data_IF_725011288377
#
_entry.id   IF_725011288377
#
_cell.length_a   1.000
_cell.length_b   1.000
_cell.length_c   1.000
_cell.angle_alpha   90.00
_cell.angle_beta   90.00
_cell.angle_gamma   90.00
#
_symmetry.space_group_name_H-M   'P 1'
#
loop_
_entity.id
_entity.type
_entity.pdbx_description
1 polymer ?
#
# COMPACT_ATOMS: atom_id res chain seq x y z
N UNK A 1 19.54 1.56 10.36
CA UNK A 1 18.81 2.48 10.00
C UNK A 1 17.67 1.57 9.55
N UNK A 2 15.96 1.68 10.58
CA UNK A 2 15.05 0.63 10.07
C UNK A 2 14.44 1.70 8.88
N UNK A 3 13.80 0.82 8.33
CA UNK A 3 12.97 1.14 6.39
C UNK A 3 12.01 2.18 7.21
N UNK A 4 11.66 3.41 6.86
CA UNK A 4 10.81 4.27 7.34
C UNK A 4 9.35 3.48 6.39
N UNK A 5 8.74 3.29 6.65
CA UNK A 5 7.44 2.20 6.19
C UNK A 5 6.72 3.53 5.97
N UNK A 6 6.37 3.37 4.20
CA UNK A 6 5.71 4.74 3.87
C UNK A 6 4.51 4.66 4.28
N UNK A 7 3.60 5.83 4.99
CA UNK A 7 2.80 5.20 5.28
C UNK A 7 1.55 6.35 4.04
N UNK A 8 0.69 5.61 3.90
CA UNK A 8 -0.35 6.36 2.43
C UNK A 8 -1.85 6.17 3.39
N UNK A 9 -2.66 7.07 2.58
CA UNK A 9 -3.66 7.57 2.99
C UNK A 9 -4.65 7.06 1.98
N UNK A 10 -5.91 6.92 1.97
CA UNK A 10 -6.95 6.39 0.88
C UNK A 10 -8.27 7.58 1.73
N UNK A 11 -8.64 8.35 1.11
CA UNK A 11 -9.87 9.20 1.93
C UNK A 11 -10.40 9.82 1.01
N UNK A 12 -11.49 10.50 1.30
CA UNK A 12 -12.79 11.08 0.65
C UNK A 12 -12.47 12.66 0.96
N UNK A 13 -12.24 13.63 0.28
CA UNK A 13 -11.24 14.97 0.35
C UNK A 13 -12.84 15.56 0.61
N UNK A 14 -12.91 17.32 0.63
CA UNK A 14 -13.79 18.03 0.88
C UNK A 14 -14.68 18.31 -0.61
N UNK A 15 -14.22 18.08 -1.74
CA UNK A 15 -14.14 18.10 -2.52
C UNK A 15 -15.34 16.62 -3.49
N UNK A 16 -15.59 15.88 -2.48
CA UNK A 16 -15.97 14.63 -2.76
C UNK A 16 -15.23 13.57 -3.61
N UNK A 17 -13.78 13.55 -3.54
CA UNK A 17 -12.40 12.90 -4.65
C UNK A 17 -12.58 12.16 -3.72
N UNK A 18 -12.03 10.66 -4.12
CA UNK A 18 -11.10 9.89 -3.54
C UNK A 18 -9.30 10.10 -3.82
N UNK A 19 -8.84 10.20 -2.34
CA UNK A 19 -7.55 11.29 -2.38
C UNK A 19 -6.46 10.20 -2.32
N UNK A 20 -5.42 10.25 -2.86
CA UNK A 20 -4.32 9.41 -2.28
C UNK A 20 -3.48 10.13 -1.60
N UNK A 21 -3.00 10.07 -0.27
CA UNK A 21 -1.78 10.92 0.06
C UNK A 21 -0.98 10.13 0.60
N UNK A 22 0.44 10.61 0.47
CA UNK A 22 1.58 9.84 1.08
C UNK A 22 2.13 10.75 2.43
N UNK A 23 2.44 10.31 3.72
CA UNK A 23 2.87 10.90 4.72
C UNK A 23 4.29 11.45 4.45
N UNK A 24 4.08 12.66 4.67
CA UNK A 24 5.42 13.76 4.30
C UNK A 24 5.71 14.51 2.81
N UNK A 25 5.02 14.05 2.22
CA UNK A 25 4.71 14.91 1.19
C UNK A 25 3.64 15.92 0.72
N UNK A 26 3.91 16.49 0.34
CA UNK A 26 2.63 18.05 -0.38
C UNK A 26 2.10 17.26 -1.29
N UNK A 27 2.26 15.76 -1.94
CA UNK A 27 1.55 15.72 -2.89
C UNK A 27 0.21 14.79 -2.59
N UNK A 28 -0.95 15.43 -3.14
CA UNK A 28 -2.11 14.24 -3.36
C UNK A 28 -2.71 14.25 -4.73
N UNK A 29 -3.10 13.00 -4.98
CA UNK A 29 -3.92 12.39 -6.20
C UNK A 29 -5.17 11.90 -6.15
N UNK A 30 -5.69 12.41 -6.81
CA UNK A 30 -6.66 12.24 -7.16
C UNK A 30 -7.67 11.29 -8.08
N UNK A 31 -8.67 10.49 -7.74
CA UNK A 31 -9.18 9.35 -8.38
C UNK A 31 -10.79 9.20 -8.53
N UNK A 32 -11.34 8.82 -9.21
CA UNK A 32 -12.73 8.93 -9.86
C UNK A 32 -13.40 8.21 -8.82
N UNK A 33 -13.03 6.91 -8.48
CA UNK A 33 -13.52 5.56 -7.45
C UNK A 33 -12.68 5.68 -6.67
N UNK A 34 -13.10 5.09 -5.36
CA UNK A 34 -12.80 4.44 -4.23
C UNK A 34 -11.87 3.23 -4.31
N UNK A 35 -11.46 2.74 -5.53
CA UNK A 35 -10.96 1.27 -5.62
C UNK A 35 -9.92 1.58 -6.76
N UNK A 36 -9.90 3.00 -7.81
CA UNK A 36 -8.88 3.16 -7.97
C UNK A 36 -7.80 3.98 -7.18
N UNK A 37 -7.89 4.42 -6.00
CA UNK A 37 -7.59 5.15 -5.14
C UNK A 37 -6.64 4.30 -4.04
N UNK A 38 -7.62 2.98 -3.78
CA UNK A 38 -7.42 1.91 -2.91
C UNK A 38 -5.54 0.67 -3.77
N UNK A 39 -6.28 1.16 -5.29
CA UNK A 39 -5.49 0.38 -6.30
C UNK A 39 -3.91 0.60 -6.18
N UNK A 40 -4.10 2.39 -6.57
CA UNK A 40 -2.71 3.36 -6.75
C UNK A 40 -2.09 3.10 -5.56
N UNK A 41 -2.43 3.68 -4.83
CA UNK A 41 -2.26 3.34 -3.42
C UNK A 41 -1.12 2.30 -2.79
N UNK A 42 -2.09 1.19 -3.06
CA UNK A 42 -1.35 -0.09 -3.10
C UNK A 42 0.09 -0.17 -4.08
N UNK A 43 -0.19 0.22 -5.41
CA UNK A 43 1.05 -0.07 -6.06
C UNK A 43 1.84 1.11 -5.80
N UNK A 44 1.84 2.30 -5.15
CA UNK A 44 2.49 3.43 -4.37
C UNK A 44 3.53 2.63 -3.32
N UNK A 45 2.74 1.81 -2.69
CA UNK A 45 2.91 1.00 -0.91
C UNK A 45 4.29 -0.29 -1.59
N UNK A 46 3.75 -1.05 -2.84
CA UNK A 46 4.32 -1.72 -3.50
C UNK A 46 6.02 -2.12 -3.82
N UNK A 47 6.27 -0.08 -5.02
CA UNK A 47 7.06 0.30 -4.81
C UNK A 47 7.93 0.17 -4.19
N UNK A 48 8.06 0.70 -2.64
CA UNK A 48 8.75 0.87 -1.49
C UNK A 48 9.24 -0.89 -0.83
N UNK A 49 8.16 -1.74 -1.40
CA UNK A 49 8.57 -3.12 -0.82
C UNK A 49 7.41 -3.59 0.42
N UNK A 50 7.17 -2.43 1.06
CA UNK A 50 6.05 -2.43 2.31
C UNK A 50 5.80 -0.94 2.64
N UNK A 51 5.03 -1.27 3.27
CA UNK A 51 3.23 -0.08 3.36
C UNK A 51 2.73 -0.03 4.97
N UNK A 52 2.45 1.15 5.13
CA UNK A 52 0.69 1.09 5.95
C UNK A 52 0.56 2.20 5.34
N UNK A 53 -1.54 1.41 5.02
CA UNK A 53 -1.99 2.08 4.23
C UNK A 53 -3.35 2.37 5.13
N UNK A 54 -4.05 3.64 5.59
CA UNK A 54 -4.80 4.15 6.07
C UNK A 54 -6.19 4.38 5.16
N UNK A 55 -7.14 3.34 5.11
CA UNK A 55 -8.28 2.96 4.32
C UNK A 55 -9.54 3.60 4.89
N UNK A 56 -10.02 4.72 4.50
CA UNK A 56 -11.29 5.80 4.77
C UNK A 56 -12.76 4.51 4.40
N UNK A 57 -13.51 4.06 5.48
CA UNK A 57 -14.78 3.01 5.52
C UNK A 57 -15.74 4.28 4.95
N UNK A 58 -16.40 3.67 3.96
CA UNK A 58 -18.56 4.24 4.38
C UNK A 58 -18.55 5.03 5.64
N UNK A 59 -18.81 4.39 6.73
CA UNK A 59 -18.82 5.05 7.95
C UNK A 59 -18.01 6.19 8.13
N UNK A 60 -16.86 6.83 7.60
CA UNK A 60 -15.89 7.74 7.71
C UNK A 60 -14.80 7.12 8.59
N UNK A 61 -14.88 5.77 9.33
CA UNK A 61 -13.69 5.45 9.83
C UNK A 61 -12.58 5.17 8.94
N UNK A 62 -11.40 4.63 9.80
CA UNK A 62 -10.28 4.85 8.93
C UNK A 62 -9.55 2.88 9.69
N UNK A 63 -9.15 1.78 8.55
CA UNK A 63 -9.32 0.74 8.08
C UNK A 63 -7.51 0.81 8.67
N UNK A 64 -6.81 -0.19 8.77
CA UNK A 64 -5.17 0.32 8.77
C UNK A 64 -5.06 -1.32 7.87
N UNK A 65 -4.27 -1.29 6.54
CA UNK A 65 -3.70 -2.34 5.89
C UNK A 65 -2.06 -2.15 6.34
N UNK A 66 -1.55 -3.42 6.57
CA UNK A 66 0.07 -2.95 6.68
C UNK A 66 0.46 -4.75 5.58
N UNK A 67 1.63 -4.01 4.96
CA UNK A 67 2.04 -4.87 3.97
C UNK A 67 3.70 -5.36 4.00
N UNK A 68 4.47 -6.36 4.10
CA UNK A 68 5.84 -6.32 4.13
C UNK A 68 5.59 -7.41 2.92
N UNK A 69 6.84 -6.62 1.52
CA UNK A 69 6.97 -7.94 0.70
C UNK A 69 7.86 -8.58 0.79
N UNK A 70 8.95 -8.01 1.56
CA UNK A 70 10.17 -8.88 1.92
C UNK A 70 10.04 -10.16 3.00
N UNK A 71 8.77 -10.37 3.04
CA UNK A 71 8.37 -11.69 3.75
C UNK A 71 7.77 -12.61 3.27
N UNK A 72 7.46 -12.20 1.57
CA UNK A 72 6.77 -13.18 0.65
C UNK A 72 8.64 -13.49 0.06
N UNK A 73 8.42 -14.80 0.95
CA UNK A 73 9.58 -16.02 1.24
C UNK A 73 9.94 -16.08 -0.76
N UNK A 74 10.65 -16.57 -0.83
CA UNK A 74 11.91 -17.12 -2.24
C UNK A 74 10.77 -18.41 -2.38
N UNK A 75 10.80 -18.51 -3.54
CA UNK A 75 10.40 -20.13 -3.75
C UNK A 75 11.47 -20.50 -3.46
N UNK A 76 10.86 -21.71 -2.44
CA UNK A 76 12.10 -22.84 -1.42
C UNK A 76 12.67 -23.33 -2.95
N UNK A 77 14.20 -23.25 -3.11
CA UNK A 77 14.51 -23.95 -4.02
C UNK A 77 14.60 -25.42 -4.10
N UNK A 78 13.45 -26.24 -4.43
CA UNK A 78 13.23 -27.70 -3.85
C UNK A 78 14.61 -28.51 -4.57
N UNK A 79 15.67 -28.65 -3.80
CA UNK A 79 16.99 -29.34 -4.39
C UNK A 79 16.63 -30.35 -5.29
N UNK A 80 17.72 -30.06 -6.85
CA UNK A 80 18.04 -31.13 -7.38
C UNK A 80 18.65 -31.63 -6.92
N UNK A 81 18.63 -32.58 -6.26
CA UNK A 81 19.10 -33.93 -5.94
C UNK A 81 19.30 -34.50 -7.02
N UNK A 82 20.16 -34.98 -7.56
CA UNK A 82 20.67 -35.70 -8.02
C UNK A 82 20.94 -36.86 -7.53
N UNK A 83 20.14 -38.06 -8.16
CA UNK A 83 20.76 -39.35 -7.68
C UNK A 83 20.95 -40.24 -9.31
N UNK A 84 22.23 -40.19 -9.74
CA UNK A 84 23.11 -41.20 -10.50
C UNK A 84 22.22 -42.39 -11.30
#
# INVERSE_FOLDING_TARGET
MYPVLPVLWVYRNYDDRWTVHLEGEDSEWCHPTRNDAVGAARLIGESYGCYRLYLQLTDGRFCLEMMNLSRRREPRQMGSEGEN
#
